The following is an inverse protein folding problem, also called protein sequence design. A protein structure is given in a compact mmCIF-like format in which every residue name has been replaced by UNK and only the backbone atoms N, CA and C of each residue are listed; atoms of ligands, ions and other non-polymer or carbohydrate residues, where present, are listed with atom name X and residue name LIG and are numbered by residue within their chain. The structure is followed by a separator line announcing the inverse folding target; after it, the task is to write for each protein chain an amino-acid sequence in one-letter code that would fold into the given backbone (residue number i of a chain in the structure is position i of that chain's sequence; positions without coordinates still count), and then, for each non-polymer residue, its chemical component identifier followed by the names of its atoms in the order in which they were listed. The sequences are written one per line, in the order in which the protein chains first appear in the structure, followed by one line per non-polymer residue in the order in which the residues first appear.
data_IF_183552071289
#
_entry.id   IF_183552071289
#
_cell.length_a   1.000
_cell.length_b   1.000
_cell.length_c   1.000
_cell.angle_alpha   90.00
_cell.angle_beta   90.00
_cell.angle_gamma   90.00
#
_symmetry.space_group_name_H-M   'P 1'
#
loop_
_entity.id
_entity.type
_entity.pdbx_description
1 polymer ?
#
# COMPACT_ATOMS: atom_id res chain seq x y z
N UNK A 1 -4.05 -22.87 4.20
CA UNK A 1 -3.08 -22.25 3.34
C UNK A 1 -2.84 -21.38 3.77
N UNK A 2 -2.06 -20.19 4.02
CA UNK A 2 -1.79 -19.21 4.04
C UNK A 2 -1.35 -18.42 2.63
N UNK A 3 -2.10 -17.41 1.76
CA UNK A 3 -2.23 -17.22 0.57
C UNK A 3 -0.39 -16.57 0.89
N UNK A 4 -0.06 -16.54 -0.49
CA UNK A 4 1.39 -16.20 -0.44
C UNK A 4 1.16 -14.43 -0.48
N UNK A 5 2.19 -13.73 0.67
CA UNK A 5 1.68 -12.35 0.80
C UNK A 5 2.31 -11.60 -0.75
N UNK A 6 1.75 -10.26 -1.00
CA UNK A 6 1.75 -9.48 -2.26
C UNK A 6 3.37 -9.16 -1.86
N UNK A 7 4.28 -9.24 -2.69
CA UNK A 7 5.66 -8.84 -2.59
C UNK A 7 5.77 -7.24 -3.31
N UNK A 8 5.18 -6.39 -2.68
CA UNK A 8 5.02 -5.39 -3.15
C UNK A 8 6.82 -4.29 -2.97
N UNK A 9 7.41 -4.73 -3.86
CA UNK A 9 9.27 -4.28 -3.96
C UNK A 9 8.90 -2.96 -4.96
N UNK A 10 9.59 -1.44 -4.15
CA UNK A 10 10.23 -0.85 -4.79
C UNK A 10 10.43 -0.96 -6.76
N UNK A 11 10.95 -1.93 -6.50
CA UNK A 11 11.55 -2.29 -8.06
C UNK A 11 10.66 -2.79 -8.86
N UNK A 12 8.79 -2.39 -8.63
CA UNK A 12 7.88 -2.73 -9.42
C UNK A 12 7.97 -1.46 -10.27
N UNK A 13 8.59 -0.25 -9.51
CA UNK A 13 8.69 0.82 -10.24
C UNK A 13 9.72 1.38 -11.11
N UNK A 14 10.73 0.07 -11.17
CA UNK A 14 11.63 0.17 -12.00
C UNK A 14 11.10 0.08 -13.62
N UNK A 15 11.96 0.78 -14.79
CA UNK A 15 11.64 0.51 -16.42
C UNK A 15 11.54 -0.69 -16.43
N UNK A 16 10.36 -1.58 -17.44
CA UNK A 16 10.65 -2.71 -18.01
C UNK A 16 9.68 -3.72 -17.15
N UNK A 17 9.02 -3.17 -16.15
CA UNK A 17 8.35 -4.42 -15.53
C UNK A 17 6.78 -4.14 -15.50
N UNK A 18 6.30 -3.71 -16.69
CA UNK A 18 5.06 -3.76 -16.68
C UNK A 18 4.57 -5.00 -16.87
N UNK A 19 4.81 -6.04 -16.87
CA UNK A 19 4.18 -7.32 -17.30
C UNK A 19 4.03 -7.79 -15.87
N UNK A 20 4.62 -7.33 -14.82
CA UNK A 20 4.21 -7.81 -13.17
C UNK A 20 3.22 -6.72 -13.04
N UNK A 21 2.96 -5.81 -13.46
CA UNK A 21 1.61 -5.27 -12.77
C UNK A 21 0.75 -5.30 -13.52
N UNK A 22 0.69 -5.68 -14.74
CA UNK A 22 -0.13 -6.19 -15.09
C UNK A 22 -0.66 -7.73 -14.94
N UNK A 23 0.23 -8.78 -14.45
CA UNK A 23 -0.26 -9.82 -14.09
C UNK A 23 -1.20 -9.52 -12.68
N UNK A 24 -0.32 -8.43 -11.55
CA UNK A 24 -1.03 -8.21 -10.56
C UNK A 24 -2.42 -7.36 -11.25
N UNK A 25 -2.55 -6.68 -11.58
CA UNK A 25 -4.07 -6.23 -11.99
C UNK A 25 -5.06 -7.41 -12.32
N UNK A 26 -4.16 -8.23 -13.36
CA UNK A 26 -5.08 -9.50 -13.73
C UNK A 26 -5.22 -10.50 -12.30
N UNK A 27 -4.64 -10.50 -11.20
CA UNK A 27 -4.74 -11.43 -10.29
C UNK A 27 -5.78 -11.15 -9.68
N UNK A 28 -5.72 -9.49 -9.24
CA UNK A 28 -6.60 -8.73 -8.21
C UNK A 28 -7.90 -8.76 -9.13
N UNK A 29 -8.28 -9.06 -10.34
CA UNK A 29 -9.51 -8.74 -10.89
C UNK A 29 -9.89 -9.91 -10.98
N UNK A 30 -9.46 -11.04 -11.01
CA UNK A 30 -9.56 -12.60 -11.05
C UNK A 30 -10.22 -13.26 -9.70
N UNK A 31 -9.56 -12.96 -8.71
CA UNK A 31 -9.65 -13.23 -7.31
C UNK A 31 -11.16 -12.64 -6.58
N UNK A 32 -11.47 -11.72 -7.33
CA UNK A 32 -12.37 -11.15 -6.79
C UNK A 32 -13.85 -11.59 -7.16
N UNK A 33 -14.27 -12.51 -7.85
CA UNK A 33 -15.18 -13.33 -8.60
C UNK A 33 -15.39 -14.55 -7.65
N UNK A 34 -15.06 -14.99 -6.71
CA UNK A 34 -14.82 -16.15 -6.38
C UNK A 34 -15.31 -16.28 -4.78
N UNK A 35 -15.39 -15.31 -4.36
CA UNK A 35 -15.55 -15.12 -2.52
C UNK A 35 -16.97 -14.48 -1.97
N UNK A 36 -18.31 -15.15 -2.25
CA UNK A 36 -19.64 -15.51 -2.03
C UNK A 36 -19.64 -16.97 -1.45
N UNK A 37 -19.49 -17.26 -0.54
CA UNK A 37 -19.33 -18.39 -0.01
C UNK A 37 -21.12 -18.60 1.17
N UNK A 38 -21.82 -18.71 0.34
CA UNK A 38 -23.52 -18.58 1.42
C UNK A 38 -22.97 -20.02 2.23
N UNK A 39 -23.14 -19.77 3.69
CA UNK A 39 -23.65 -20.84 4.57
C UNK A 39 -24.62 -20.85 4.58
N UNK A 40 -25.21 -22.40 3.66
CA UNK A 40 -26.28 -22.71 3.75
C UNK A 40 -26.20 -23.97 4.78
N UNK A 41 -27.41 -24.15 5.59
CA UNK A 41 -27.40 -25.21 6.60
C UNK A 41 -28.47 -26.34 6.23
N UNK A 42 -27.78 -27.42 5.85
CA UNK A 42 -28.54 -29.07 5.29
C UNK A 42 -29.53 -29.27 5.74
N UNK A 43 -30.44 -29.11 4.41
CA UNK A 43 -31.46 -30.60 4.69
C UNK A 43 -31.68 -30.97 2.95
N UNK A 44 -31.49 -32.76 2.85
CA UNK A 44 -31.37 -32.98 1.64
C UNK A 44 -33.04 -33.10 1.06
N UNK A 45 -32.55 -33.04 -0.28
CA UNK A 45 -33.10 -33.41 -1.33
C UNK A 45 -32.95 -33.47 -2.87
N UNK A 46 -32.90 -34.23 -3.84
CA UNK A 46 -32.81 -34.43 -5.19
C UNK A 46 -32.03 -33.48 -6.16
N UNK A 47 -31.23 -33.70 -6.59
CA UNK A 47 -30.29 -33.94 -7.70
C UNK A 47 -31.20 -33.20 -9.12
N UNK A 48 -31.18 -32.12 -9.52
CA UNK A 48 -31.63 -31.41 -10.97
C UNK A 48 -29.79 -30.94 -12.07
N UNK A 49 -29.76 -31.59 -12.64
CA UNK A 49 -28.60 -30.86 -13.42
C UNK A 49 -29.19 -29.99 -14.21
N UNK A 50 -28.21 -28.78 -13.58
CA UNK A 50 -28.96 -27.64 -14.42
C UNK A 50 -27.39 -27.27 -15.15
N UNK A 51 -27.40 -27.32 -16.32
CA UNK A 51 -26.05 -26.62 -16.92
C UNK A 51 -26.20 -25.58 -17.21
N UNK A 52 -25.32 -24.58 -16.61
CA UNK A 52 -24.54 -23.16 -15.88
C UNK A 52 -24.21 -22.64 -17.04
N UNK A 53 -25.40 -21.87 -17.72
CA UNK A 53 -24.81 -21.08 -19.06
C UNK A 53 -23.46 -20.20 -18.22
N UNK A 54 -22.44 -19.89 -18.77
CA UNK A 54 -21.37 -19.17 -18.66
C UNK A 54 -22.19 -17.97 -18.79
N UNK A 55 -22.33 -16.91 -18.21
CA UNK A 55 -22.57 -15.69 -18.47
C UNK A 55 -20.92 -14.88 -18.45
N UNK A 56 -20.53 -14.10 -19.61
CA UNK A 56 -19.59 -13.84 -19.59
C UNK A 56 -18.97 -12.95 -18.17
N UNK A 57 -17.82 -13.39 -18.23
CA UNK A 57 -16.87 -13.29 -16.79
C UNK A 57 -17.38 -11.71 -17.03
N UNK A 58 -17.61 -11.05 -15.83
CA UNK A 58 -17.86 -9.14 -15.53
C UNK A 58 -16.42 -8.93 -15.95
N UNK A 59 -16.57 -8.07 -16.79
CA UNK A 59 -15.09 -7.54 -17.12
C UNK A 59 -14.76 -6.41 -16.29
N UNK A 60 -13.41 -6.12 -15.91
CA UNK A 60 -12.93 -5.83 -14.73
C UNK A 60 -13.49 -4.26 -14.62
N UNK A 61 -13.74 -3.74 -13.45
CA UNK A 61 -14.71 -1.96 -13.82
C UNK A 61 -13.48 -0.91 -14.34
N UNK A 62 -13.55 -0.21 -15.22
CA UNK A 62 -12.70 0.01 -15.81
C UNK A 62 -12.07 1.62 -15.20
N UNK A 63 -10.85 1.59 -14.79
CA UNK A 63 -9.69 2.61 -14.01
C UNK A 63 -10.33 3.81 -14.82
N UNK A 64 -10.41 4.97 -13.37
CA UNK A 64 -10.55 6.39 -13.95
C UNK A 64 -9.12 7.16 -14.43
N UNK A 65 -9.13 7.89 -15.09
CA UNK A 65 -8.01 8.29 -15.66
C UNK A 65 -8.21 9.82 -14.97
N UNK A 66 -7.28 10.63 -14.49
CA UNK A 66 -6.80 11.76 -14.49
C UNK A 66 -5.97 12.41 -14.82
N UNK A 67 -5.75 13.09 -15.97
CA UNK A 67 -4.82 13.64 -16.64
C UNK A 67 -4.45 15.32 -16.10
N UNK A 68 -3.03 15.44 -15.91
CA UNK A 68 -2.44 16.53 -15.77
C UNK A 68 -1.43 17.19 -16.48
N UNK A 69 -0.61 18.01 -16.03
CA UNK A 69 0.81 18.93 -17.50
C UNK A 69 1.73 17.61 -16.83
N UNK A 70 1.65 17.52 -15.97
CA UNK A 70 2.82 16.51 -15.40
C UNK A 70 3.09 14.98 -15.39
N UNK A 71 1.77 14.70 -15.38
CA UNK A 71 1.57 13.14 -14.71
C UNK A 71 0.09 12.64 -14.44
N UNK A 72 -0.11 11.51 -15.40
CA UNK A 72 -1.36 10.63 -15.51
C UNK A 72 -1.82 9.64 -14.61
N UNK A 73 -2.74 9.95 -13.68
CA UNK A 73 -2.89 9.18 -13.11
C UNK A 73 -4.19 8.02 -13.02
N UNK A 74 -4.12 6.85 -12.98
CA UNK A 74 -4.95 6.00 -13.20
C UNK A 74 -5.46 4.95 -11.72
N UNK A 75 -6.36 5.36 -11.56
CA UNK A 75 -7.49 5.28 -10.17
C UNK A 75 -8.55 4.07 -10.42
N UNK A 76 -7.73 2.65 -9.68
CA UNK A 76 -9.22 1.67 -9.77
C UNK A 76 -9.25 1.66 -8.39
N UNK A 77 -10.54 2.72 -8.38
CA UNK A 77 -11.36 2.76 -7.22
C UNK A 77 -11.61 1.61 -6.24
N UNK A 78 -12.47 0.78 -7.49
CA UNK A 78 -13.10 -0.60 -6.61
C UNK A 78 -11.72 -1.81 -6.28
N UNK A 79 -10.77 -1.83 -6.47
CA UNK A 79 -9.79 -2.19 -6.44
C UNK A 79 -8.68 -1.54 -5.02
N UNK A 80 -8.67 -0.55 -4.61
CA UNK A 80 -7.84 0.49 -3.79
C UNK A 80 -6.84 1.16 -3.88
N UNK A 81 -6.65 0.72 -5.33
CA UNK A 81 -5.37 1.30 -5.99
C UNK A 81 -5.50 2.79 -7.00
N UNK A 82 -4.43 3.20 -6.81
CA UNK A 82 -3.89 4.34 -7.51
C UNK A 82 -2.64 4.12 -8.16
N UNK A 83 -2.09 4.58 -9.55
CA UNK A 83 -1.03 4.20 -10.09
C UNK A 83 -0.68 5.80 -10.67
N UNK A 84 0.37 6.45 -10.56
CA UNK A 84 0.58 7.38 -10.85
C UNK A 84 2.13 7.23 -11.69
N UNK A 85 1.77 7.60 -12.98
CA UNK A 85 2.62 7.95 -14.46
C UNK A 85 3.13 8.94 -14.73
N UNK A 86 4.52 9.07 -15.11
CA UNK A 86 5.63 10.45 -15.93
C UNK A 86 5.71 10.35 -17.05
N UNK A 87 5.72 10.87 -18.30
CA UNK A 87 7.05 11.27 -18.87
C UNK A 87 8.37 10.91 -19.00
N UNK A 88 8.79 9.63 -19.38
CA UNK A 88 10.72 8.67 -19.02
C UNK A 88 11.19 9.66 -19.68
N UNK A 89 10.85 10.41 -21.17
CA UNK A 89 12.01 10.79 -21.44
C UNK A 89 11.25 12.67 -21.52
N UNK A 90 12.57 13.52 -21.52
CA UNK A 90 12.09 15.34 -21.08
C UNK A 90 11.52 15.66 -22.40
N UNK A 91 11.35 15.12 -23.52
CA UNK A 91 11.32 16.03 -24.77
C UNK A 91 9.66 15.44 -24.80
N UNK A 92 8.96 14.44 -24.12
CA UNK A 92 7.65 14.39 -24.24
C UNK A 92 6.82 14.68 -23.14
N UNK A 93 6.22 15.65 -23.52
CA UNK A 93 5.26 16.51 -23.05
C UNK A 93 3.31 15.28 -22.88
N UNK A 94 2.84 15.50 -22.04
CA UNK A 94 1.69 14.68 -21.57
C UNK A 94 0.92 15.88 -22.52
N UNK A 95 -0.60 15.15 -23.21
CA UNK A 95 -1.42 15.47 -24.21
C UNK A 95 -1.82 16.32 -23.40
N UNK A 96 -3.09 16.99 -23.60
CA UNK A 96 -4.51 17.55 -23.52
C UNK A 96 -5.37 16.99 -22.73
N UNK A 97 -5.74 15.47 -23.70
CA UNK A 97 -6.59 14.62 -23.44
C UNK A 97 -6.15 13.33 -23.42
N UNK A 98 -6.40 12.44 -22.56
CA UNK A 98 -6.26 11.06 -22.40
C UNK A 98 -5.73 10.27 -23.68
N UNK A 99 -6.90 10.22 -24.37
CA UNK A 99 -6.94 9.69 -26.08
C UNK A 99 -5.89 9.70 -26.44
N UNK A 100 -5.25 11.13 -26.56
CA UNK A 100 -3.70 11.00 -27.18
C UNK A 100 -3.01 10.75 -26.39
N UNK A 101 -3.18 9.83 -25.29
CA UNK A 101 -1.53 9.59 -24.48
C UNK A 101 -0.72 8.27 -24.81
N UNK A 102 0.67 8.89 -24.99
CA UNK A 102 1.49 7.42 -25.51
C UNK A 102 2.28 7.23 -24.17
N UNK A 103 1.52 5.56 -24.35
CA UNK A 103 1.33 4.61 -23.18
C UNK A 103 3.48 4.21 -23.09
N UNK A 104 3.94 4.18 -24.03
CA UNK A 104 4.92 3.93 -24.60
C UNK A 104 5.95 4.74 -24.01
N UNK A 105 5.66 6.13 -23.65
CA UNK A 105 6.51 7.34 -23.27
C UNK A 105 6.64 7.57 -22.03
N UNK A 106 5.63 6.75 -21.18
CA UNK A 106 5.23 6.80 -19.80
C UNK A 106 5.94 5.90 -19.23
N UNK A 107 6.17 6.44 -17.84
CA UNK A 107 6.72 5.25 -16.62
C UNK A 107 5.81 5.30 -15.48
N UNK A 108 5.53 4.49 -15.02
CA UNK A 108 5.20 4.19 -13.47
C UNK A 108 6.25 5.13 -12.34
N UNK A 109 5.92 6.32 -11.63
CA UNK A 109 6.41 6.59 -10.84
C UNK A 109 6.22 6.06 -9.18
N UNK A 110 4.66 6.14 -9.01
CA UNK A 110 4.22 5.88 -7.80
C UNK A 110 2.72 5.22 -7.56
N UNK A 111 2.40 4.08 -6.67
CA UNK A 111 1.62 3.33 -6.66
C UNK A 111 0.96 3.60 -4.63
N UNK A 112 -0.26 4.42 -4.85
CA UNK A 112 -1.26 4.03 -3.61
C UNK A 112 -2.18 2.96 -3.50
N UNK A 113 -1.92 2.59 -2.32
CA UNK A 113 -2.53 1.44 -1.81
C UNK A 113 -3.32 2.10 -0.48
N UNK A 114 -4.58 1.78 -0.78
CA UNK A 114 -6.24 2.67 0.33
C UNK A 114 -6.18 1.26 0.92
N UNK A 115 -6.70 1.61 2.58
CA UNK A 115 -7.34 0.96 3.52
C UNK A 115 -8.60 1.56 3.80
N UNK A 116 -9.51 1.26 3.37
CA UNK A 116 -10.56 1.94 3.61
C UNK A 116 -11.37 1.32 5.16
N UNK A 117 -11.27 0.12 5.79
CA UNK A 117 -11.17 -0.23 6.75
C UNK A 117 -10.61 0.51 7.91
N UNK A 118 -9.50 1.54 7.62
CA UNK A 118 -9.42 2.70 8.46
C UNK A 118 -9.90 3.66 8.57
N UNK A 119 -10.70 4.15 7.88
CA UNK A 119 -12.13 5.11 8.20
C UNK A 119 -12.98 4.32 9.29
N UNK A 120 -13.26 4.89 10.42
CA UNK A 120 -14.09 5.00 11.16
C UNK A 120 -15.60 4.94 10.53
N UNK A 121 -16.28 3.68 10.62
CA UNK A 121 -17.58 3.54 9.77
C UNK A 121 -18.56 4.55 10.31
N UNK A 122 -18.20 5.05 11.53
CA UNK A 122 -19.11 6.14 12.21
C UNK A 122 -19.55 7.32 11.39
N UNK A 123 -18.59 7.47 10.41
CA UNK A 123 -18.80 9.17 9.41
C UNK A 123 -19.68 8.23 8.17
N UNK A 124 -20.20 7.31 7.99
CA UNK A 124 -20.71 7.05 6.83
C UNK A 124 -21.99 6.94 6.74
N UNK A 125 -22.77 6.78 7.84
CA UNK A 125 -23.77 7.08 7.58
C UNK A 125 -24.60 7.79 7.89
N UNK A 126 -23.86 9.53 7.76
CA UNK A 126 -24.46 10.85 7.44
C UNK A 126 -24.60 11.18 6.02
N UNK A 127 -25.00 9.71 5.02
CA UNK A 127 -25.35 10.24 3.91
C UNK A 127 -24.68 11.49 3.19
N UNK A 128 -23.79 12.30 2.74
CA UNK A 128 -23.70 13.03 1.84
C UNK A 128 -22.33 13.29 1.14
N UNK A 129 -21.55 11.67 0.55
CA UNK A 129 -20.54 12.18 -0.41
C UNK A 129 -21.06 11.12 -1.62
N UNK A 130 -21.15 11.78 -2.79
CA UNK A 130 -21.35 11.08 -4.21
C UNK A 130 -19.48 11.23 -4.53
N UNK A 131 -18.99 11.43 -3.84
CA UNK A 131 -17.26 11.67 -4.51
C UNK A 131 -17.32 9.98 -4.08
N UNK A 132 -16.40 9.31 -5.51
CA UNK A 132 -15.81 8.34 -5.39
C UNK A 132 -14.78 7.72 -4.39
N UNK A 133 -15.20 6.87 -3.82
CA UNK A 133 -14.44 6.36 -2.53
C UNK A 133 -13.86 4.81 -2.67
N UNK A 134 -12.48 5.15 -2.76
CA UNK A 134 -11.63 3.91 -2.35
C UNK A 134 -11.81 2.58 -1.69
N UNK A 135 -12.12 1.58 -2.19
CA UNK A 135 -12.23 0.66 -1.09
C UNK A 135 -10.78 0.06 -0.84
N UNK A 136 -10.79 -0.90 -0.14
CA UNK A 136 -10.16 -1.66 0.59
C UNK A 136 -8.96 -2.52 0.04
N UNK A 137 -8.15 -2.56 -0.40
CA UNK A 137 -6.97 -3.00 -1.27
C UNK A 137 -7.46 -4.51 -0.69
N UNK A 138 -7.66 -5.65 -2.05
CA UNK A 138 -7.88 -7.10 -1.57
C UNK A 138 -6.83 -7.85 -1.11
N UNK A 139 -5.53 -7.70 -1.44
CA UNK A 139 -4.49 -8.52 -1.29
C UNK A 139 -3.33 -8.24 -0.16
N UNK A 140 -4.03 -8.91 0.78
CA UNK A 140 -2.89 -9.30 2.15
C UNK A 140 -2.28 -10.22 2.51
N UNK A 141 -0.74 -10.38 2.98
CA UNK A 141 -0.50 -9.24 3.19
C UNK A 141 0.22 -8.44 2.40
N UNK A 142 0.76 -7.10 2.66
CA UNK A 142 1.74 -6.29 1.60
C UNK A 142 3.06 -6.40 2.07
N UNK A 143 4.14 -7.43 1.66
CA UNK A 143 5.31 -7.33 2.11
C UNK A 143 6.10 -6.60 1.87
N UNK A 144 6.74 -5.13 2.56
CA UNK A 144 7.70 -4.67 2.31
C UNK A 144 9.21 -5.31 2.94
N UNK A 145 10.06 -5.16 2.15
CA UNK A 145 11.38 -5.87 2.07
C UNK A 145 12.19 -4.64 2.36
N UNK A 146 12.98 -4.55 3.82
CA UNK A 146 13.95 -4.01 4.26
C UNK A 146 15.24 -4.07 4.09
N UNK A 147 16.07 -3.42 3.31
CA UNK A 147 17.17 -3.99 3.15
C UNK A 147 18.28 -3.70 4.84
N UNK A 148 18.81 -4.70 4.84
CA UNK A 148 19.78 -5.00 5.56
C UNK A 148 20.68 -3.58 6.63
N UNK A 149 21.05 -2.81 5.58
CA UNK A 149 21.70 -1.76 5.62
C UNK A 149 20.80 -0.42 6.15
N UNK A 150 19.58 -0.46 5.84
CA UNK A 150 18.36 0.53 6.03
C UNK A 150 18.38 0.21 7.96
N UNK A 151 18.44 -0.88 8.45
CA UNK A 151 18.21 -0.98 10.01
C UNK A 151 19.75 -0.62 10.63
N UNK A 152 19.76 0.82 11.44
CA UNK A 152 20.69 1.40 11.77
C UNK A 152 20.06 1.04 13.58
N UNK A 153 21.04 0.14 13.49
CA UNK A 153 20.90 -0.51 15.43
C UNK A 153 20.71 0.65 15.99
N UNK A 154 19.69 1.76 16.37
CA UNK A 154 19.40 2.18 17.21
C UNK A 154 19.49 2.50 19.08
N UNK A 155 20.48 1.28 19.34
CA UNK A 155 20.91 0.79 20.79
C UNK A 155 21.70 1.53 21.62
N UNK A 156 22.89 2.09 20.50
CA UNK A 156 23.51 3.02 21.19
C UNK A 156 23.76 4.67 21.05
N UNK A 157 23.06 5.12 21.95
CA UNK A 157 23.54 6.53 22.45
C UNK A 157 22.66 6.51 24.53
N UNK A 158 23.71 5.43 25.04
CA UNK A 158 23.55 5.44 26.12
C UNK A 158 24.76 6.56 26.58
N UNK A 159 24.68 7.67 26.96
CA UNK A 159 25.39 8.56 27.49
C UNK A 159 26.04 7.94 29.14
N UNK A 160 26.96 7.32 29.21
CA UNK A 160 27.43 6.28 30.36
C UNK A 160 28.08 8.00 31.04
N UNK A 161 27.96 8.39 32.39
CA UNK A 161 28.46 8.77 33.30
C UNK A 161 27.71 7.61 34.61
N UNK A 162 28.30 6.86 35.11
CA UNK A 162 29.92 6.15 35.44
C UNK A 162 29.80 4.76 36.15
N UNK A 163 30.90 3.96 35.91
CA UNK A 163 31.35 3.32 37.06
C UNK A 163 30.95 1.55 36.80
N UNK A 164 31.82 1.05 36.28
CA UNK A 164 31.98 -0.36 36.56
C UNK A 164 31.33 -1.62 37.03
N UNK A 165 31.26 -2.18 35.95
CA UNK A 165 31.91 -4.06 35.81
C UNK A 165 31.81 -4.47 35.36
N UNK A 166 32.95 -5.36 34.66
CA UNK A 166 33.17 -6.59 33.63
C UNK A 166 32.40 -6.75 32.48
N UNK A 167 33.25 -6.96 30.92
CA UNK A 167 32.57 -7.41 30.04
C UNK A 167 32.48 -8.83 29.55
N UNK A 168 31.61 -8.96 29.51
CA UNK A 168 31.23 -10.20 28.65
C UNK A 168 31.01 -10.18 27.11
N UNK A 169 32.46 -9.74 26.77
CA UNK A 169 32.58 -9.76 24.92
C UNK A 169 32.66 -11.25 24.04
N UNK A 170 31.14 -11.38 23.51
CA UNK A 170 30.90 -11.82 22.41
C UNK A 170 30.30 -10.72 21.48
N UNK A 171 31.23 -11.40 20.47
CA UNK A 171 30.47 -10.27 18.90
C UNK A 171 29.90 -11.54 18.58
N UNK A 172 28.09 -10.98 18.65
CA UNK A 172 27.25 -11.51 17.95
C UNK A 172 27.39 -10.88 16.27
N UNK A 173 27.37 -11.71 15.30
CA UNK A 173 28.04 -11.27 14.06
C UNK A 173 26.36 -10.48 13.50
N UNK A 174 26.65 -9.67 13.05
CA UNK A 174 25.09 -9.20 12.40
C UNK A 174 24.89 -10.12 11.33
N UNK A 175 23.60 -10.24 11.57
CA UNK A 175 22.67 -11.63 10.63
C UNK A 175 22.13 -10.43 9.40
N UNK A 176 22.77 -10.37 8.20
CA UNK A 176 23.00 -9.81 6.88
C UNK A 176 21.64 -9.95 6.16
N UNK A 177 20.94 -10.90 6.66
CA UNK A 177 19.37 -11.25 5.58
C UNK A 177 18.51 -10.08 6.31
N UNK A 178 18.23 -9.40 4.94
CA UNK A 178 17.15 -8.82 4.73
C UNK A 178 15.45 -9.14 5.38
N UNK A 179 15.12 -8.07 5.87
CA UNK A 179 14.37 -8.29 7.00
C UNK A 179 12.62 -8.14 5.85
N UNK A 180 11.24 -8.81 6.19
CA UNK A 180 10.74 -8.38 5.52
C UNK A 180 9.05 -7.97 6.84
N UNK A 181 8.97 -6.66 6.51
CA UNK A 181 7.55 -6.29 7.24
C UNK A 181 6.13 -6.56 6.53
N UNK A 182 5.44 -7.27 7.17
CA UNK A 182 4.28 -7.63 6.16
C UNK A 182 2.81 -6.78 7.08
N UNK A 183 2.42 -6.12 6.04
CA UNK A 183 1.55 -5.05 6.05
C UNK A 183 -0.03 -5.88 6.00
N UNK A 184 -0.63 -5.84 7.29
CA UNK A 184 -1.99 -5.55 7.11
C UNK A 184 -3.29 -5.17 7.46
N UNK A 185 -4.50 -5.06 7.11
CA UNK A 185 -5.40 -3.80 7.17
C UNK A 185 -5.54 -3.12 8.77
N UNK A 186 -5.09 -4.23 9.56
CA UNK A 186 -4.57 -3.72 11.35
C UNK A 186 -3.85 -2.98 11.81
N UNK A 187 -2.51 -3.27 11.13
CA UNK A 187 -0.72 -2.45 11.08
C UNK A 187 -1.27 -1.12 11.50
N UNK A 188 -0.65 -0.96 13.08
CA UNK A 188 -1.12 0.26 13.12
C UNK A 188 0.59 1.09 13.45
N UNK A 189 0.62 2.18 13.41
CA UNK A 189 2.11 3.43 13.30
C UNK A 189 3.01 2.38 13.90
N UNK A 190 3.07 2.64 15.31
CA UNK A 190 3.94 2.37 15.94
C UNK A 190 4.91 0.86 15.54
N UNK A 191 3.85 0.10 14.51
CA UNK A 191 4.42 -1.43 14.29
C UNK A 191 5.38 -0.82 13.01
N UNK A 192 4.96 0.26 12.24
CA UNK A 192 5.94 0.98 11.36
C UNK A 192 7.25 0.91 11.85
N UNK A 193 7.19 1.63 12.62
CA UNK A 193 8.41 2.49 13.56
C UNK A 193 9.38 1.58 13.72
N UNK A 194 8.58 0.73 14.63
CA UNK A 194 9.47 -0.48 15.39
C UNK A 194 10.61 -1.65 13.90
N UNK A 195 9.64 -1.78 12.99
CA UNK A 195 10.04 -2.83 12.06
C UNK A 195 10.27 -1.70 11.15
N UNK A 196 10.54 -0.21 10.46
CA UNK A 196 11.56 0.06 9.50
C UNK A 196 12.37 0.88 10.16
N UNK A 197 12.37 1.42 11.32
CA UNK A 197 12.84 2.54 12.24
C UNK A 197 12.67 3.83 11.94
N UNK A 198 13.44 4.71 12.61
CA UNK A 198 12.33 6.15 12.32
C UNK A 198 11.99 6.57 10.71
N UNK A 199 11.52 7.11 10.17
CA UNK A 199 11.18 7.99 9.52
C UNK A 199 11.85 8.94 9.11
N UNK A 200 12.46 8.95 7.63
CA UNK A 200 13.56 10.76 7.57
C UNK A 200 12.35 11.59 7.69
N UNK A 201 11.04 11.48 7.61
CA UNK A 201 10.07 13.06 7.44
C UNK A 201 8.44 12.23 7.70
N UNK A 202 7.79 13.61 8.58
CA UNK A 202 6.98 13.53 9.63
C UNK A 202 5.73 14.77 9.11
N UNK A 203 4.76 14.61 9.05
CA UNK A 203 3.62 15.36 9.12
C UNK A 203 2.55 15.50 8.64
N UNK A 204 1.50 16.89 8.64
CA UNK A 204 -0.13 16.26 8.76
C UNK A 204 -0.75 16.09 10.29
N UNK A 205 -1.81 15.73 10.07
CA UNK A 205 -2.57 16.21 11.78
C UNK A 205 -3.24 17.52 12.11
N UNK A 206 -3.22 17.99 11.14
CA UNK A 206 -3.93 19.71 10.91
C UNK A 206 -4.72 19.41 9.58
N UNK A 207 -6.61 19.49 9.89
CA UNK A 207 -6.74 19.81 8.53
C UNK A 207 -8.02 18.09 8.40
N UNK A 208 -7.78 17.57 7.13
CA UNK A 208 -8.18 16.79 6.84
C UNK A 208 -7.21 15.14 6.41
N UNK A 209 -6.31 15.54 6.70
CA UNK A 209 -5.19 15.00 6.00
C UNK A 209 -4.50 14.73 7.33
N UNK A 210 -4.37 13.14 7.34
CA UNK A 210 -3.63 12.45 8.53
C UNK A 210 -2.55 12.91 8.76
N UNK A 211 -1.77 11.73 10.07
CA UNK A 211 -0.61 12.45 10.15
C UNK A 211 0.53 11.09 9.19
N UNK A 212 1.64 11.56 8.63
CA UNK A 212 1.78 10.79 7.71
C UNK A 212 3.24 10.62 8.11
N UNK A 213 4.43 9.65 7.63
CA UNK A 213 5.60 9.30 8.37
C UNK A 213 6.20 8.97 6.56
N UNK A 214 7.20 8.96 6.40
CA UNK A 214 7.91 8.51 4.89
C UNK A 214 9.48 8.40 5.31
N UNK A 215 9.78 7.08 4.78
CA UNK A 215 10.93 6.33 4.42
C UNK A 215 11.69 6.98 2.99
N UNK A 216 12.15 7.98 2.98
CA UNK A 216 12.42 8.05 1.80
C UNK A 216 13.68 7.03 0.90
N UNK A 217 14.83 6.21 2.09
CA UNK A 217 15.56 5.60 1.21
C UNK A 217 14.57 4.13 1.36
N UNK A 218 13.59 4.08 2.07
CA UNK A 218 12.52 2.58 1.32
C UNK A 218 11.79 3.08 0.21
N UNK A 219 11.67 4.18 -0.31
CA UNK A 219 10.23 4.93 -1.19
C UNK A 219 9.19 4.81 -0.69
N UNK A 220 9.20 4.36 0.21
CA UNK A 220 7.71 4.23 1.42
C UNK A 220 7.12 5.96 2.12
N UNK A 221 5.75 6.20 1.72
CA UNK A 221 5.25 7.06 2.18
C UNK A 221 3.71 6.44 3.64
N UNK A 222 3.32 6.62 4.50
CA UNK A 222 2.23 6.27 4.96
C UNK A 222 1.46 7.23 5.58
N UNK A 223 -0.01 7.52 5.16
CA UNK A 223 -0.26 8.10 6.23
C UNK A 223 -1.63 7.31 7.15
N UNK A 224 -1.69 7.88 8.12
CA UNK A 224 -2.25 6.84 9.15
C UNK A 224 -3.53 7.59 9.61
N UNK A 225 -5.06 6.98 9.80
CA UNK A 225 -6.22 7.22 10.23
C UNK A 225 -6.13 7.98 11.56
N UNK A 226 -5.26 8.90 11.58
CA UNK A 226 -5.32 9.73 12.62
C UNK A 226 -5.22 11.04 12.74
N UNK A 227 -5.80 11.88 12.54
CA UNK A 227 -6.57 13.50 12.40
C UNK A 227 -7.52 14.44 13.13
N UNK A 228 -7.05 15.78 13.14
CA UNK A 228 -7.40 16.96 14.09
C UNK A 228 -7.11 17.09 15.46
N UNK A 229 -6.78 17.97 16.39
CA UNK A 229 -6.56 18.05 17.59
C UNK A 229 -5.96 16.82 18.19
N UNK A 230 -4.37 16.67 18.61
CA UNK A 230 -4.24 15.53 19.09
C UNK A 230 -4.04 14.23 18.09
N UNK A 231 -3.69 14.58 16.94
CA UNK A 231 -3.79 13.38 16.07
C UNK A 231 -2.28 12.85 16.13
N UNK A 232 -0.81 13.79 16.44
CA UNK A 232 0.23 12.74 16.86
C UNK A 232 0.17 11.64 17.94
N UNK A 233 -1.03 12.84 19.35
CA UNK A 233 -0.47 11.51 20.73
C UNK A 233 -1.41 10.20 20.58
N UNK A 234 -2.70 10.41 19.47
CA UNK A 234 -3.45 9.46 19.21
C UNK A 234 -2.82 8.48 18.19
N UNK A 235 -1.79 9.18 17.59
CA UNK A 235 -1.60 8.62 16.14
C UNK A 235 -0.37 7.15 16.19
N UNK A 236 0.09 6.86 17.26
CA UNK A 236 0.65 5.74 17.78
C UNK A 236 0.01 3.85 17.38
N UNK A 237 -1.24 4.27 17.91
CA UNK A 237 -1.96 3.29 17.52
C UNK A 237 -2.81 3.43 16.31
N UNK A 238 -2.80 4.16 15.26
CA UNK A 238 -3.87 4.88 14.70
C UNK A 238 -3.46 3.39 13.05
N UNK A 239 -4.64 2.84 12.51
CA UNK A 239 -4.25 2.24 11.08
C UNK A 239 -3.79 2.85 10.46
N UNK A 240 -2.95 2.35 9.76
CA UNK A 240 -2.67 2.94 8.35
C UNK A 240 -4.20 3.08 7.07
N UNK A 241 -3.82 4.29 6.32
CA UNK A 241 -5.28 4.36 5.83
C UNK A 241 -4.77 4.50 4.15
N UNK A 242 -3.12 5.19 3.88
CA UNK A 242 -3.10 4.94 2.93
C UNK A 242 -1.46 4.83 2.87
N UNK A 243 -1.23 3.44 1.52
CA UNK A 243 0.33 3.46 1.57
C UNK A 243 1.09 3.54 0.14
N UNK A 244 2.17 4.67 0.32
CA UNK A 244 2.20 5.46 -0.82
C UNK A 244 3.93 4.46 -1.16
N UNK A 245 4.21 4.00 -2.08
CA UNK A 245 5.10 3.90 -3.31
C UNK A 245 5.76 4.70 -3.93
N UNK A 246 6.70 4.68 -3.70
CA UNK A 246 7.86 5.89 -5.20
C UNK A 246 8.89 4.95 -5.38
N UNK A 247 10.04 5.76 -6.33
CA UNK A 247 11.28 5.64 -6.72
C UNK A 247 11.80 5.54 -5.28
N UNK A 248 12.90 4.98 -5.01
CA UNK A 248 13.66 5.22 -3.75
C UNK A 248 15.26 6.12 -4.10
N UNK A 249 15.14 7.20 -3.11
CA UNK A 249 16.42 8.19 -3.11
C UNK A 249 16.33 9.19 -4.49
N UNK A 250 15.24 10.02 -4.32
CA UNK A 250 14.86 11.13 -5.38
C UNK A 250 15.02 12.27 -4.58
#
# INVERSE_FOLDING_TARGET
MSSPGLNLHPYLLLPGNSKRLSSLLESLTTSSSSSSTSIASSTTTTATSSSSSSSPLPHPPTPELKLYSDILYVNHHSLGLSLSYKPHATAYKLPKTVQEVDWSKLRLVGMDVYNYEARNQKKLEEGRDTKQVYKTFPCYPIIISVPASAVVDTTTTTITSSSSTTPSTTPSTPSKSPTTFPIVPTTQAHEFTSSLGEPDRKGGGAGTMGIWCEWTQLGLMVEFASAGLQAWEKGRDARWKVLSLFESGG
#
